data_IF_969810089920
#
_entry.id   IF_969810089920
#
_cell.length_a   1.000
_cell.length_b   1.000
_cell.length_c   1.000
_cell.angle_alpha   90.00
_cell.angle_beta   90.00
_cell.angle_gamma   90.00
#
_symmetry.space_group_name_H-M   'P 1'
#
loop_
_entity.id
_entity.type
_entity.pdbx_description
1 polymer ?
#
# COMPACT_ATOMS: atom_id res chain seq x y z
N UNK A 1 34.22 20.62 -43.21
CA UNK A 1 33.78 20.90 -42.44
C UNK A 1 32.49 21.04 -43.24
N UNK A 2 31.84 20.99 -44.10
CA UNK A 2 30.49 20.93 -44.24
C UNK A 2 29.72 19.55 -44.67
N UNK A 3 30.84 18.84 -44.74
CA UNK A 3 29.85 17.34 -44.26
C UNK A 3 29.48 17.03 -43.58
N UNK A 4 30.19 17.30 -42.45
CA UNK A 4 29.24 17.38 -41.09
C UNK A 4 28.27 17.49 -40.63
N UNK A 5 28.17 18.97 -41.53
CA UNK A 5 26.61 19.92 -40.88
C UNK A 5 25.87 19.44 -42.00
N UNK A 6 26.23 18.33 -43.53
CA UNK A 6 24.71 17.92 -43.89
C UNK A 6 24.55 16.72 -43.70
N UNK A 7 25.39 16.15 -42.88
CA UNK A 7 24.57 14.51 -42.03
C UNK A 7 24.07 15.02 -40.71
N UNK A 8 24.46 16.46 -40.13
CA UNK A 8 23.68 16.35 -38.47
C UNK A 8 22.05 17.38 -38.76
N UNK A 9 21.95 17.58 -40.11
CA UNK A 9 20.81 18.35 -40.51
C UNK A 9 20.32 17.22 -41.18
N UNK A 10 20.35 16.35 -41.44
CA UNK A 10 19.87 14.98 -42.22
C UNK A 10 19.38 14.10 -41.02
N UNK A 11 20.16 13.85 -39.97
CA UNK A 11 19.81 13.61 -38.53
C UNK A 11 18.22 14.20 -38.37
N UNK A 12 18.57 15.76 -38.05
CA UNK A 12 17.61 16.09 -37.44
C UNK A 12 16.08 15.98 -38.53
N UNK A 13 16.45 16.12 -39.62
CA UNK A 13 14.88 15.85 -40.21
C UNK A 13 14.50 14.44 -40.18
N UNK A 14 15.17 13.43 -40.48
CA UNK A 14 14.45 12.43 -39.55
C UNK A 14 14.30 12.00 -38.33
N UNK A 15 14.56 12.41 -37.79
CA UNK A 15 14.43 12.41 -35.88
C UNK A 15 12.95 13.39 -36.00
N UNK A 16 12.66 14.86 -36.79
CA UNK A 16 11.69 15.00 -36.69
C UNK A 16 10.38 14.61 -37.41
N UNK A 17 11.10 13.55 -38.62
CA UNK A 17 10.02 12.93 -39.24
C UNK A 17 9.65 11.51 -38.29
N UNK A 18 10.30 11.05 -37.97
CA UNK A 18 10.10 9.71 -36.78
C UNK A 18 8.57 10.24 -35.79
N UNK A 19 9.15 11.37 -35.37
CA UNK A 19 8.66 12.38 -34.12
C UNK A 19 7.19 12.87 -34.60
N UNK A 20 7.29 12.92 -35.93
CA UNK A 20 5.90 13.31 -36.31
C UNK A 20 4.74 12.36 -36.85
N UNK A 21 5.50 10.86 -37.31
CA UNK A 21 4.57 9.66 -37.47
C UNK A 21 4.15 8.86 -36.18
N UNK A 22 5.22 8.88 -35.16
CA UNK A 22 4.92 8.53 -33.83
C UNK A 22 3.91 9.52 -33.18
N UNK A 23 3.77 10.60 -32.78
CA UNK A 23 2.41 11.11 -32.82
C UNK A 23 1.09 10.86 -34.00
N UNK A 24 1.06 11.21 -34.67
CA UNK A 24 -0.01 10.62 -35.62
C UNK A 24 -0.42 9.32 -35.65
N UNK A 25 0.44 8.26 -35.24
CA UNK A 25 0.05 7.06 -34.42
C UNK A 25 -0.40 6.73 -33.21
N UNK A 26 0.17 8.02 -32.34
CA UNK A 26 -0.56 7.80 -30.50
C UNK A 26 -2.05 7.85 -31.54
N UNK A 27 -2.42 9.48 -31.88
CA UNK A 27 -3.18 10.22 -32.39
C UNK A 27 -4.74 8.89 -32.69
N UNK A 28 -4.19 8.12 -33.83
CA UNK A 28 -4.95 7.29 -34.71
C UNK A 28 -5.64 6.24 -33.09
N UNK A 29 -4.86 5.41 -32.67
CA UNK A 29 -5.07 4.62 -31.54
C UNK A 29 -5.77 5.02 -30.69
N UNK A 30 -5.56 6.57 -30.22
CA UNK A 30 -6.35 6.60 -29.39
C UNK A 30 -7.70 7.28 -29.52
N UNK A 31 -8.06 7.47 -30.89
CA UNK A 31 -9.30 7.82 -31.89
C UNK A 31 -10.12 6.16 -31.84
N UNK A 32 -9.19 4.98 -32.23
CA UNK A 32 -9.47 3.64 -32.02
C UNK A 32 -10.02 2.97 -30.81
N UNK A 33 -9.75 3.44 -29.79
CA UNK A 33 -10.00 3.44 -28.34
C UNK A 33 -10.95 4.07 -27.89
N UNK A 34 -11.32 5.30 -28.39
CA UNK A 34 -12.49 6.12 -28.38
C UNK A 34 -13.74 5.30 -28.67
N UNK A 35 -13.68 4.89 -30.42
CA UNK A 35 -14.42 4.08 -30.75
C UNK A 35 -14.92 3.08 -29.64
N UNK A 36 -13.90 2.21 -29.69
CA UNK A 36 -14.25 0.88 -28.93
C UNK A 36 -14.95 1.29 -27.47
N UNK A 37 -15.02 2.19 -26.70
CA UNK A 37 -15.59 2.44 -25.57
C UNK A 37 -16.94 2.82 -25.78
N UNK A 38 -17.41 3.78 -26.89
CA UNK A 38 -18.73 4.28 -27.52
C UNK A 38 -19.32 2.82 -27.57
N UNK A 39 -18.83 1.55 -28.08
CA UNK A 39 -19.31 0.52 -28.73
C UNK A 39 -19.85 -0.06 -27.26
N UNK A 40 -18.81 -0.38 -26.50
CA UNK A 40 -19.71 -1.57 -24.67
C UNK A 40 -20.09 -0.09 -24.29
N UNK A 41 -20.45 1.03 -23.94
CA UNK A 41 -21.53 1.86 -23.55
C UNK A 41 -22.83 1.54 -24.00
N UNK A 42 -22.77 1.60 -25.50
CA UNK A 42 -24.11 1.26 -26.09
C UNK A 42 -24.82 -0.25 -25.82
N UNK A 43 -23.76 -1.14 -26.01
CA UNK A 43 -23.90 -2.31 -25.17
C UNK A 43 -25.06 -2.63 -24.11
N UNK A 44 -24.18 -1.85 -22.74
CA UNK A 44 -24.50 -2.10 -21.72
C UNK A 44 -25.49 -1.24 -21.19
N UNK A 45 -26.05 -0.12 -22.33
CA UNK A 45 -27.35 0.70 -22.22
C UNK A 45 -28.52 -0.40 -22.84
N UNK A 46 -28.30 -0.84 -23.67
CA UNK A 46 -29.18 -2.06 -24.01
C UNK A 46 -29.82 -3.56 -23.26
N UNK A 47 -28.82 -3.62 -22.39
CA UNK A 47 -29.01 -4.91 -21.48
C UNK A 47 -29.75 -4.22 -19.94
N UNK A 48 -29.50 -3.42 -19.79
CA UNK A 48 -30.74 -2.35 -18.61
C UNK A 48 -31.95 -1.93 -18.58
N UNK A 49 -32.19 -1.79 -19.68
CA UNK A 49 -33.85 -1.68 -19.81
C UNK A 49 -35.22 -2.83 -19.96
N UNK A 50 -33.91 -4.44 -19.48
CA UNK A 50 -35.33 -5.46 -19.13
C UNK A 50 -35.60 -5.82 -17.80
N UNK A 51 -34.66 -5.21 -16.62
CA UNK A 51 -34.77 -5.84 -15.82
C UNK A 51 -35.43 -4.27 -14.54
N UNK A 52 -36.53 -3.36 -14.30
CA UNK A 52 -36.65 -2.64 -13.22
C UNK A 52 -38.22 -2.20 -13.54
N UNK A 53 -38.45 -3.46 -12.53
CA UNK A 53 -40.16 -3.24 -11.91
C UNK A 53 -39.80 -4.06 -11.06
N UNK A 54 -39.45 -3.23 -10.03
CA UNK A 54 -40.55 -3.60 -8.47
C UNK A 54 -39.85 -3.30 -6.97
N UNK A 55 -41.28 -2.34 -6.49
CA UNK A 55 -41.13 -1.85 -5.42
C UNK A 55 -39.90 -0.59 -4.68
N UNK A 56 -40.93 0.06 -3.86
CA UNK A 56 -40.48 1.38 -3.38
C UNK A 56 -41.07 1.10 -1.99
N UNK A 57 -40.44 2.13 -1.12
CA UNK A 57 -40.62 3.12 0.79
C UNK A 57 -40.67 1.94 1.58
N UNK A 58 -39.54 2.20 2.58
CA UNK A 58 -40.10 2.44 3.69
C UNK A 58 -38.51 3.15 4.86
N UNK A 59 -38.59 4.51 5.13
CA UNK A 59 -37.79 4.58 6.33
C UNK A 59 -38.36 4.90 7.66
N UNK A 60 -37.46 4.10 8.55
CA UNK A 60 -37.48 4.27 9.80
C UNK A 60 -35.87 4.43 10.34
N UNK A 61 -35.61 5.35 11.40
CA UNK A 61 -34.66 5.51 12.21
C UNK A 61 -33.45 5.15 12.96
N UNK A 62 -32.35 5.35 13.42
CA UNK A 62 -31.18 4.64 12.92
C UNK A 62 -30.51 4.50 14.78
N UNK A 63 -30.45 3.09 15.97
CA UNK A 63 -29.57 2.79 16.43
C UNK A 63 -30.19 1.46 16.83
N UNK A 64 -28.86 0.40 16.78
CA UNK A 64 -29.02 -1.08 17.27
C UNK A 64 -28.29 -2.10 16.69
N UNK A 65 -28.57 -1.82 15.10
CA UNK A 65 -28.00 -2.95 14.52
C UNK A 65 -27.40 -2.91 13.84
N UNK A 66 -25.77 -2.24 14.06
CA UNK A 66 -24.48 -2.69 13.48
C UNK A 66 -23.42 -3.33 14.15
N UNK A 67 -24.14 -4.17 14.73
CA UNK A 67 -23.38 -5.40 15.43
C UNK A 67 -23.42 -6.84 15.09
N UNK A 68 -24.16 -7.06 13.59
CA UNK A 68 -24.83 -8.65 13.04
C UNK A 68 -24.34 -9.00 11.49
N UNK A 69 -23.97 -7.87 10.91
CA UNK A 69 -23.86 -8.11 9.11
C UNK A 69 -22.45 -7.46 8.53
N UNK A 70 -21.54 -7.52 9.20
CA UNK A 70 -20.06 -7.51 8.57
C UNK A 70 -19.23 -8.50 8.44
N UNK A 71 -19.94 -9.84 8.98
CA UNK A 71 -19.30 -10.93 8.79
C UNK A 71 -19.64 -11.68 6.80
N UNK A 72 -20.51 -10.82 6.14
CA UNK A 72 -20.86 -11.45 4.97
C UNK A 72 -20.14 -10.50 3.84
N UNK A 73 -19.09 -10.26 3.83
CA UNK A 73 -18.49 -9.01 2.63
C UNK A 73 -16.94 -9.06 2.80
N UNK A 74 -16.30 -10.13 3.33
CA UNK A 74 -15.13 -11.05 2.80
C UNK A 74 -15.08 -12.24 1.92
N UNK A 75 -16.07 -11.93 1.09
CA UNK A 75 -15.37 -13.42 0.32
C UNK A 75 -14.19 -13.70 -0.37
N UNK A 76 -13.59 -14.33 0.46
CA UNK A 76 -12.07 -14.55 0.67
C UNK A 76 -11.86 -15.26 -1.31
N UNK A 77 -10.96 -14.20 -2.33
CA UNK A 77 -10.60 -14.30 -3.47
C UNK A 77 -9.87 -15.22 -2.85
N UNK A 78 -9.48 -16.86 -2.45
CA UNK A 78 -8.57 -17.44 -3.05
C UNK A 78 -7.82 -17.48 -4.13
N UNK A 79 -6.74 -16.24 -4.01
CA UNK A 79 -5.94 -15.80 -4.85
C UNK A 79 -4.95 -16.76 -4.91
N UNK A 80 -4.96 -18.29 -5.66
CA UNK A 80 -3.95 -19.10 -5.99
C UNK A 80 -3.36 -18.45 -7.28
N UNK A 81 -1.96 -17.67 -6.80
CA UNK A 81 -0.94 -17.42 -7.55
C UNK A 81 -0.74 -18.00 -8.84
N UNK A 82 -1.50 -17.82 -10.17
CA UNK A 82 -1.40 -18.64 -11.61
C UNK A 82 0.09 -18.14 -11.69
N UNK A 83 0.93 -19.26 -11.20
CA UNK A 83 2.52 -18.87 -11.57
C UNK A 83 2.34 -18.66 -13.01
N UNK A 84 2.29 -17.14 -13.61
CA UNK A 84 2.74 -16.71 -15.22
C UNK A 84 4.42 -17.02 -14.88
N UNK A 85 5.32 -17.94 -14.75
CA UNK A 85 6.07 -17.63 -15.87
C UNK A 85 6.53 -17.11 -16.59
N UNK A 86 6.28 -15.63 -16.83
CA UNK A 86 7.56 -14.68 -17.69
C UNK A 86 7.56 -13.15 -17.13
N UNK A 87 8.41 -13.16 -16.49
CA UNK A 87 8.98 -11.98 -16.42
C UNK A 87 10.51 -12.56 -15.76
N UNK A 88 11.63 -12.01 -16.47
CA UNK A 88 12.39 -12.04 -15.72
C UNK A 88 12.50 -10.46 -15.04
N UNK A 89 12.35 -10.19 -13.92
CA UNK A 89 12.41 -9.37 -12.79
C UNK A 89 13.67 -9.02 -12.22
N UNK A 90 14.11 -7.86 -12.67
CA UNK A 90 15.23 -7.27 -12.01
C UNK A 90 15.19 -6.90 -11.08
N UNK A 91 15.64 -7.66 -10.32
CA UNK A 91 15.74 -7.48 -8.70
C UNK A 91 16.26 -6.08 -8.42
N UNK A 92 17.36 -5.57 -9.12
CA UNK A 92 17.89 -4.21 -9.04
C UNK A 92 17.00 -2.55 -9.70
N UNK A 93 15.87 -2.81 -9.69
CA UNK A 93 15.08 -2.02 -9.99
C UNK A 93 14.55 -1.27 -8.61
N UNK A 94 14.43 -1.88 -7.40
CA UNK A 94 14.25 -1.07 -5.54
C UNK A 94 15.46 -1.89 -5.14
N UNK A 95 15.81 -0.81 -4.76
CA UNK A 95 16.87 -0.76 -3.61
C UNK A 95 15.50 -0.41 -1.98
N UNK A 96 15.62 -1.71 -1.23
CA UNK A 96 14.34 -1.50 -0.08
C UNK A 96 15.90 -1.42 1.17
N UNK A 97 14.72 -0.70 2.25
CA UNK A 97 15.02 -0.46 3.68
C UNK A 97 15.20 -1.64 4.13
N UNK A 98 15.02 -2.65 4.16
CA UNK A 98 15.42 -3.85 4.58
C UNK A 98 15.45 -5.20 3.62
N UNK A 99 16.32 -5.90 4.27
CA UNK A 99 15.99 -7.63 3.15
C UNK A 99 14.84 -8.14 3.41
N UNK A 100 14.52 -8.62 2.26
CA UNK A 100 13.60 -9.90 2.43
C UNK A 100 13.69 -10.37 1.56
N UNK A 101 13.46 -11.74 1.80
CA UNK A 101 13.60 -13.15 1.15
C UNK A 101 12.83 -12.70 -0.32
N UNK A 102 13.78 -14.23 -1.09
CA UNK A 102 13.12 -13.79 -2.65
C UNK A 102 11.42 -14.03 -2.89
N UNK A 103 11.09 -14.84 -1.99
CA UNK A 103 9.81 -15.45 -1.60
C UNK A 103 8.62 -14.33 -1.43
N UNK A 104 9.07 -13.45 -0.53
CA UNK A 104 8.34 -12.39 0.02
C UNK A 104 7.81 -11.19 -1.33
N UNK A 105 9.00 -11.23 -1.66
CA UNK A 105 9.42 -10.27 -3.05
C UNK A 105 8.33 -10.36 -3.76
N UNK A 106 8.72 -11.72 -4.23
CA UNK A 106 7.83 -12.19 -5.51
C UNK A 106 6.18 -12.21 -5.52
N UNK A 107 6.04 -12.94 -3.91
CA UNK A 107 4.59 -12.98 -3.77
C UNK A 107 3.63 -12.09 -3.42
N UNK A 108 4.29 -10.98 -2.50
CA UNK A 108 3.37 -10.07 -1.68
C UNK A 108 3.64 -8.67 -1.73
N UNK A 109 4.99 -8.17 -2.52
CA UNK A 109 5.19 -6.87 -2.79
C UNK A 109 4.11 -6.81 -4.28
N UNK A 110 3.41 -7.28 -5.51
CA UNK A 110 2.59 -7.06 -6.21
C UNK A 110 3.51 -6.18 -7.15
N UNK A 111 4.55 -6.44 -7.52
CA UNK A 111 5.53 -5.38 -8.08
C UNK A 111 4.90 -5.10 -9.68
N UNK A 112 4.32 -5.75 -9.97
CA UNK A 112 3.86 -5.62 -11.84
C UNK A 112 2.73 -4.90 -11.38
N UNK A 113 1.57 -5.24 -10.39
CA UNK A 113 0.06 -4.41 -10.17
C UNK A 113 0.89 -3.07 -9.52
N UNK A 114 2.54 -3.07 -9.15
CA UNK A 114 2.55 -1.33 -8.52
C UNK A 114 2.75 -0.69 -9.43
N UNK A 115 3.30 -1.37 -10.48
CA UNK A 115 3.54 0.00 -11.92
C UNK A 115 2.38 0.02 -12.38
N UNK A 116 1.45 -0.51 -12.79
CA UNK A 116 -0.12 -0.30 -13.73
C UNK A 116 -0.53 0.96 -12.49
N UNK A 117 -0.55 0.98 -10.89
CA UNK A 117 -0.79 1.84 -10.27
C UNK A 117 0.36 2.89 -10.44
N UNK A 118 1.45 3.26 -10.70
CA UNK A 118 1.97 4.08 -10.63
C UNK A 118 1.58 5.11 -11.91
N UNK A 119 1.29 4.08 -13.58
CA UNK A 119 1.25 4.29 -14.59
C UNK A 119 -0.31 5.19 -14.63
N UNK A 120 -1.06 5.08 -13.80
CA UNK A 120 -2.67 5.63 -14.14
C UNK A 120 -2.67 6.93 -12.61
N UNK A 121 -1.89 6.59 -11.86
CA UNK A 121 -1.36 8.11 -11.37
C UNK A 121 -0.62 8.76 -12.22
N UNK A 122 0.39 8.47 -13.08
CA UNK A 122 0.99 9.44 -13.56
C UNK A 122 -0.33 10.47 -14.79
N UNK A 123 -0.67 9.45 -15.53
CA UNK A 123 -1.81 9.54 -16.68
C UNK A 123 -2.91 10.43 -15.43
N UNK A 124 -3.41 10.36 -14.57
CA UNK A 124 -4.31 10.82 -13.83
C UNK A 124 -3.86 12.50 -13.99
N UNK A 125 -2.21 12.58 -13.43
CA UNK A 125 -2.28 13.78 -13.04
C UNK A 125 -1.62 14.84 -14.28
N UNK A 126 -1.08 13.96 -15.61
CA UNK A 126 -1.41 14.62 -17.22
C UNK A 126 -2.59 15.43 -17.25
N UNK A 127 -3.61 14.86 -16.72
CA UNK A 127 -5.26 15.14 -17.74
C UNK A 127 -5.95 16.28 -16.14
N UNK A 128 -5.33 15.92 -15.12
CA UNK A 128 -6.66 16.81 -14.21
C UNK A 128 -5.40 18.36 -14.23
N UNK A 129 -6.66 19.03 -13.70
CA UNK A 129 -5.92 20.27 -13.64
C UNK A 129 -4.80 20.75 -12.32
N UNK A 130 -3.98 21.21 -12.33
CA UNK A 130 -3.39 21.74 -11.11
C UNK A 130 -4.01 21.73 -9.98
N UNK A 131 -4.62 23.04 -10.21
CA UNK A 131 -5.87 23.67 -9.09
C UNK A 131 -6.16 22.51 -8.52
N UNK A 132 -6.57 21.55 -8.98
CA UNK A 132 -7.48 20.51 -8.51
C UNK A 132 -6.61 19.31 -7.70
N UNK A 133 -5.08 19.58 -8.42
CA UNK A 133 -3.75 18.31 -7.43
C UNK A 133 -3.70 19.07 -6.52
N UNK A 134 -3.69 20.39 -6.61
CA UNK A 134 -3.68 21.17 -5.19
C UNK A 134 -4.67 21.12 -3.99
N UNK A 135 -5.81 21.05 -4.61
CA UNK A 135 -6.68 21.11 -3.48
C UNK A 135 -6.92 19.55 -2.85
N UNK A 136 -6.66 18.66 -3.51
CA UNK A 136 -6.22 16.91 -3.07
C UNK A 136 -5.56 17.58 -2.41
N UNK A 137 -4.06 18.24 -2.02
CA UNK A 137 -2.57 17.91 -1.82
C UNK A 137 -3.34 18.79 -0.25
N UNK A 138 -3.51 19.75 -0.79
CA UNK A 138 -3.77 20.93 0.67
C UNK A 138 -4.76 19.92 1.54
N UNK A 139 -6.15 19.34 0.89
CA UNK A 139 -7.33 18.70 1.86
C UNK A 139 -6.52 17.21 2.53
N UNK A 140 -5.91 16.79 1.94
CA UNK A 140 -5.04 15.42 2.52
C UNK A 140 -3.73 15.92 3.83
N UNK A 141 -3.03 16.61 3.53
CA UNK A 141 -2.13 17.30 4.45
C UNK A 141 -2.99 17.73 5.46
N UNK A 142 -3.96 18.80 5.41
CA UNK A 142 -4.98 19.61 6.54
C UNK A 142 -5.42 18.34 7.37
N UNK A 143 -6.27 17.19 6.74
CA UNK A 143 -6.67 16.36 7.53
C UNK A 143 -5.85 15.13 8.46
N UNK A 144 -4.82 14.82 7.50
CA UNK A 144 -3.79 14.15 8.25
C UNK A 144 -3.18 14.90 9.18
N UNK A 145 -2.95 15.87 8.99
CA UNK A 145 -2.20 16.39 10.30
C UNK A 145 -2.74 16.85 11.72
N UNK A 146 -4.65 16.61 11.24
CA UNK A 146 -5.41 16.46 12.30
C UNK A 146 -5.77 15.14 13.15
N UNK A 147 -5.14 14.49 12.66
CA UNK A 147 -5.15 13.10 13.37
C UNK A 147 -4.88 12.80 14.97
N UNK A 148 -5.76 12.91 15.41
CA UNK A 148 -5.25 12.49 17.23
C UNK A 148 -5.95 10.53 17.59
N UNK A 149 -5.79 10.35 19.11
CA UNK A 149 -6.18 9.40 19.11
C UNK A 149 -7.91 8.76 19.38
N UNK A 150 -8.64 10.06 18.97
CA UNK A 150 -10.28 10.09 19.12
C UNK A 150 -11.05 9.51 18.07
N UNK A 151 -11.44 8.41 17.90
CA UNK A 151 -12.36 7.71 17.15
C UNK A 151 -13.03 8.00 16.05
N UNK A 152 -13.94 8.95 16.80
CA UNK A 152 -15.13 9.53 16.41
C UNK A 152 -14.22 10.78 15.72
N UNK A 153 -13.40 11.08 16.18
CA UNK A 153 -12.56 12.72 15.08
C UNK A 153 -11.71 11.97 13.69
N UNK A 154 -11.10 10.86 13.62
CA UNK A 154 -10.47 9.86 12.64
C UNK A 154 -11.76 9.60 11.52
N UNK A 155 -12.98 9.26 12.32
CA UNK A 155 -14.09 8.49 11.35
C UNK A 155 -14.69 9.71 10.52
N UNK A 156 -14.49 10.95 11.53
CA UNK A 156 -15.34 12.87 10.89
C UNK A 156 -14.18 12.84 9.31
N UNK A 157 -12.90 12.85 10.19
CA UNK A 157 -11.98 12.81 8.85
C UNK A 157 -11.54 11.83 7.78
N UNK A 158 -11.74 10.84 8.14
CA UNK A 158 -11.86 9.88 6.61
C UNK A 158 -13.34 10.41 5.86
N UNK A 159 -14.48 10.64 6.71
CA UNK A 159 -15.87 11.41 5.66
C UNK A 159 -15.25 12.56 4.52
N UNK A 160 -14.10 13.54 4.95
CA UNK A 160 -13.77 14.26 3.66
C UNK A 160 -13.01 13.73 3.44
N UNK A 161 -11.92 12.58 3.43
CA UNK A 161 -11.02 11.96 2.56
C UNK A 161 -11.30 10.94 1.77
N UNK A 162 -12.33 10.28 2.33
CA UNK A 162 -13.32 9.31 1.21
C UNK A 162 -13.74 9.99 -0.49
N UNK A 163 -14.24 11.50 -0.08
CA UNK A 163 -15.03 11.77 -0.69
C UNK A 163 -13.71 11.94 -2.44
N UNK A 164 -12.19 11.81 -1.80
CA UNK A 164 -11.56 11.71 -3.24
C UNK A 164 -10.93 10.27 -3.39
N UNK A 165 -11.68 9.45 -2.71
CA UNK A 165 -10.79 7.89 -2.54
C UNK A 165 -11.05 7.17 -4.20
N UNK A 166 -11.80 7.84 -4.98
CA UNK A 166 -11.53 7.14 -6.34
C UNK A 166 -10.31 7.93 -6.98
N UNK A 167 -9.75 8.79 -6.69
CA UNK A 167 -9.06 9.37 -7.53
C UNK A 167 -7.41 8.28 -7.11
N UNK A 168 -6.38 8.27 -8.37
CA UNK A 168 -5.02 7.75 -8.43
C UNK A 168 -4.29 8.85 -7.40
N UNK A 169 -4.53 10.27 -7.62
CA UNK A 169 -3.26 11.57 -7.17
C UNK A 169 -4.21 11.14 -5.86
N UNK A 170 -5.14 11.24 -5.43
CA UNK A 170 -5.20 11.07 -3.84
C UNK A 170 -4.44 10.06 -3.27
N UNK A 171 -4.64 8.70 -4.18
CA UNK A 171 -3.80 7.54 -3.36
C UNK A 171 -2.67 8.01 -3.16
N UNK A 172 -1.98 8.28 -3.98
CA UNK A 172 -0.06 8.57 -3.97
C UNK A 172 -0.28 9.71 -3.34
N UNK A 173 -1.08 11.02 -2.65
CA UNK A 173 -0.80 12.42 -1.98
C UNK A 173 -1.19 11.65 -0.76
N UNK A 174 -2.09 10.74 -0.38
CA UNK A 174 -2.26 10.24 1.38
C UNK A 174 -1.28 8.92 1.39
N UNK A 175 -0.60 8.34 0.65
CA UNK A 175 0.64 7.20 1.16
C UNK A 175 1.13 8.34 1.24
N UNK A 176 1.90 9.10 0.58
CA UNK A 176 3.31 9.79 0.75
C UNK A 176 2.83 11.13 2.34
N UNK A 177 1.59 11.49 2.25
CA UNK A 177 1.80 12.18 3.70
C UNK A 177 1.95 11.59 4.80
N UNK A 178 0.90 9.89 5.01
CA UNK A 178 1.31 8.73 5.86
C UNK A 178 2.56 8.64 6.22
N UNK A 179 3.44 8.22 5.04
CA UNK A 179 4.90 7.89 5.40
C UNK A 179 5.90 9.22 5.95
N UNK A 180 5.29 10.02 5.22
CA UNK A 180 6.05 11.31 6.25
C UNK A 180 5.74 11.56 7.67
N UNK A 181 4.08 11.46 8.39
CA UNK A 181 3.85 11.78 9.34
C UNK A 181 4.47 10.49 10.30
N UNK A 182 4.76 9.15 9.48
CA UNK A 182 5.38 8.61 10.69
C UNK A 182 6.71 8.60 11.07
N UNK A 183 7.54 9.79 9.78
CA UNK A 183 8.74 9.42 10.13
C UNK A 183 8.75 10.75 10.77
N UNK A 184 7.47 11.99 10.86
CA UNK A 184 8.13 13.07 11.87
C UNK A 184 7.25 12.68 13.07
N UNK A 185 6.12 12.32 13.26
CA UNK A 185 5.23 12.07 14.49
C UNK A 185 5.76 11.09 14.99
N UNK A 186 5.37 9.83 14.55
CA UNK A 186 5.04 8.29 15.32
C UNK A 186 6.42 8.29 15.46
N UNK A 187 7.69 8.64 14.94
CA UNK A 187 8.78 8.39 15.74
C UNK A 187 8.98 9.42 16.82
N UNK A 188 8.65 9.98 16.89
CA UNK A 188 8.71 11.07 18.22
C UNK A 188 7.91 10.38 19.41
N UNK A 189 6.33 9.84 18.74
CA UNK A 189 5.32 9.79 19.88
C UNK A 189 4.86 8.26 19.47
N UNK A 190 5.29 7.30 20.10
CA UNK A 190 5.52 5.81 19.04
C UNK A 190 3.54 5.53 19.08
N UNK A 191 2.77 5.70 20.25
CA UNK A 191 1.24 5.31 20.06
C UNK A 191 0.63 5.91 18.95
N UNK A 192 1.13 7.29 18.78
CA UNK A 192 0.17 7.79 17.40
C UNK A 192 0.63 7.07 15.74
N UNK A 193 0.88 5.61 16.24
CA UNK A 193 1.00 4.63 15.00
C UNK A 193 -0.78 4.31 14.90
N UNK A 194 -1.62 4.37 15.84
CA UNK A 194 -2.68 3.99 16.02
C UNK A 194 -3.92 4.64 15.00
N UNK A 195 -3.35 5.75 15.21
CA UNK A 195 -4.82 6.58 14.77
C UNK A 195 -4.44 7.44 12.81
N UNK A 196 -3.39 6.43 12.74
CA UNK A 196 -2.50 6.68 11.08
C UNK A 196 -3.76 5.15 10.34
N UNK A 197 -3.12 4.13 11.36
CA UNK A 197 -3.39 2.80 11.09
C UNK A 197 -5.12 2.89 10.60
N UNK A 198 -5.61 3.29 11.93
CA UNK A 198 -7.33 3.19 11.78
C UNK A 198 -7.79 4.23 10.58
N UNK A 199 -7.03 5.30 10.09
CA UNK A 199 -7.62 6.27 9.07
C UNK A 199 -6.80 5.59 7.83
N UNK A 200 -5.97 5.04 7.97
CA UNK A 200 -5.90 3.81 6.67
C UNK A 200 -7.09 2.94 6.23
N UNK A 201 -7.48 2.14 7.61
CA UNK A 201 -8.09 0.98 7.80
C UNK A 201 -9.66 1.39 6.95
N UNK A 202 -10.02 2.67 7.27
CA UNK A 202 -11.55 3.00 6.82
C UNK A 202 -11.07 3.83 5.29
N UNK A 203 -10.10 3.88 4.55
CA UNK A 203 -9.53 4.47 3.18
C UNK A 203 -9.40 2.92 2.10
N UNK A 204 -9.08 1.68 3.16
CA UNK A 204 -8.63 0.53 2.33
C UNK A 204 -9.23 -0.16 1.05
N UNK A 205 -7.98 -0.41 0.29
CA UNK A 205 -8.00 -0.91 -1.04
C UNK A 205 -7.20 -1.15 -1.57
N UNK A 206 -7.34 -2.67 -2.01
CA UNK A 206 -5.89 -3.19 -2.03
C UNK A 206 -4.59 -2.46 -3.23
N UNK A 207 -5.33 -1.41 -4.28
CA UNK A 207 -4.10 -0.68 -4.63
C UNK A 207 -3.38 0.24 -3.87
N UNK A 208 -4.32 0.81 -3.03
CA UNK A 208 -3.85 1.38 -1.54
C UNK A 208 -2.78 1.01 -0.96
N UNK A 209 -3.13 -0.47 -0.61
CA UNK A 209 -1.74 -0.89 0.25
C UNK A 209 -1.11 -1.55 0.03
N UNK A 210 -1.01 -2.18 -1.35
CA UNK A 210 0.23 -2.68 -2.64
C UNK A 210 1.25 -0.83 -2.94
N UNK A 211 0.47 0.04 -3.22
CA UNK A 211 1.41 1.41 -3.12
C UNK A 211 1.40 1.80 -1.87
N UNK A 212 1.21 1.60 -0.91
CA UNK A 212 1.82 1.65 0.41
C UNK A 212 3.16 0.99 0.55
N UNK A 213 2.61 -0.49 0.73
CA UNK A 213 3.84 -1.05 0.94
C UNK A 213 5.15 -0.66 0.14
N UNK A 214 4.97 -1.20 -1.57
CA UNK A 214 6.34 -0.41 -1.97
C UNK A 214 6.68 0.76 -1.96
N UNK A 215 5.80 1.69 -1.68
CA UNK A 215 6.39 2.85 -1.19
C UNK A 215 7.17 3.13 0.61
N UNK A 216 6.70 2.26 1.16
CA UNK A 216 7.23 2.26 2.56
C UNK A 216 8.68 1.63 2.71
N UNK A 217 8.78 -0.09 1.77
CA UNK A 217 10.22 -0.54 1.63
C UNK A 217 11.09 0.10 0.67
N UNK A 218 10.77 0.88 0.07
CA UNK A 218 11.48 2.08 -0.79
C UNK A 218 11.64 3.00 -0.11
N UNK A 219 11.08 3.75 1.20
CA UNK A 219 11.58 4.37 1.73
C UNK A 219 13.02 4.71 2.76
N UNK A 220 14.19 5.14 2.49
CA UNK A 220 15.68 5.53 3.46
C UNK A 220 15.08 6.24 4.27
N UNK A 221 15.12 5.73 5.68
CA UNK A 221 15.07 6.42 7.04
C UNK A 221 16.07 5.73 7.78
N UNK A 222 16.61 6.95 9.06
CA UNK A 222 17.06 6.85 10.03
C UNK A 222 16.46 4.92 11.02
N UNK A 223 17.49 4.58 11.71
CA UNK A 223 16.17 4.14 12.92
C UNK A 223 15.14 4.59 13.83
N UNK A 224 15.28 5.53 13.96
CA UNK A 224 13.55 6.06 14.57
C UNK A 224 12.97 6.92 13.66
N UNK A 225 12.87 6.94 12.48
CA UNK A 225 11.89 7.13 11.04
C UNK A 225 11.51 5.49 10.92
N UNK A 226 12.19 4.23 10.46
CA UNK A 226 12.11 2.60 10.55
C UNK A 226 10.99 2.91 11.42
N UNK A 227 11.11 3.00 12.64
CA UNK A 227 10.52 2.47 14.01
C UNK A 227 8.82 3.39 13.60
N UNK A 228 8.97 4.66 13.18
CA UNK A 228 7.74 5.06 12.75
C UNK A 228 6.61 4.66 11.29
N UNK A 229 8.08 4.30 10.82
CA UNK A 229 7.13 3.53 9.76
C UNK A 229 6.77 2.37 9.51
N UNK A 230 7.40 1.24 10.66
CA UNK A 230 7.18 -0.14 10.41
C UNK A 230 5.90 0.10 11.87
N UNK A 231 6.08 0.55 12.48
CA UNK A 231 4.60 1.20 13.17
C UNK A 231 3.47 1.40 12.76
N UNK A 232 3.04 1.84 11.54
CA UNK A 232 2.21 2.31 10.85
C UNK A 232 1.78 1.26 10.30
N UNK A 233 2.40 0.69 9.47
CA UNK A 233 2.82 -0.41 8.50
C UNK A 233 2.15 -2.02 9.07
N UNK A 234 2.70 -2.37 10.47
CA UNK A 234 2.18 -3.22 11.30
C UNK A 234 1.06 -3.09 12.08
N UNK A 235 0.25 -1.68 12.37
CA UNK A 235 -0.95 -1.14 12.79
C UNK A 235 -1.94 -1.31 11.89
N UNK A 236 -1.15 -1.10 10.51
CA UNK A 236 -2.81 -1.41 9.47
C UNK A 236 -2.73 -2.62 9.29
N UNK A 237 -2.23 -3.74 9.30
CA UNK A 237 -1.77 -5.11 9.17
C UNK A 237 -2.84 -5.90 10.13
N UNK A 238 -3.08 -5.20 11.35
CA UNK A 238 -3.61 -5.73 12.50
C UNK A 238 -4.79 -5.07 12.21
N UNK A 239 -5.29 -3.50 11.90
CA UNK A 239 -6.71 -2.81 11.63
C UNK A 239 -7.59 -3.17 10.93
N UNK A 240 -6.46 -3.94 9.38
CA UNK A 240 -7.15 -4.34 8.40
C UNK A 240 -6.96 -6.28 8.42
N UNK A 241 -7.12 -7.16 9.55
CA UNK A 241 -6.84 -8.08 9.66
C UNK A 241 -6.24 -8.98 8.47
N UNK A 242 -4.80 -8.42 8.43
CA UNK A 242 -4.27 -8.86 7.32
C UNK A 242 -3.28 -10.28 7.81
N UNK A 243 -3.64 -11.25 8.55
CA UNK A 243 -3.21 -12.18 8.72
C UNK A 243 -1.85 -12.84 8.06
N UNK A 244 -1.92 -12.87 6.87
CA UNK A 244 -1.90 -13.47 6.24
C UNK A 244 -0.22 -12.75 5.93
N UNK A 245 -0.33 -11.96 5.53
CA UNK A 245 0.61 -10.57 5.30
C UNK A 245 1.27 -10.34 6.47
N UNK A 246 1.08 -10.45 7.90
CA UNK A 246 2.13 -10.83 8.46
C UNK A 246 2.75 -11.93 9.07
N UNK A 247 2.30 -13.14 9.07
CA UNK A 247 2.79 -14.20 8.99
C UNK A 247 3.65 -14.50 7.91
N UNK A 248 3.42 -13.74 6.04
CA UNK A 248 4.70 -13.65 5.73
C UNK A 248 5.91 -12.58 5.60
N UNK A 249 5.12 -11.49 6.39
CA UNK A 249 6.64 -10.42 6.81
C UNK A 249 7.46 -11.36 7.56
N UNK A 250 6.72 -11.75 8.69
CA UNK A 250 8.12 -12.73 9.91
C UNK A 250 9.05 -13.80 8.90
N UNK A 251 8.52 -14.54 8.56
CA UNK A 251 8.98 -15.42 6.56
C UNK A 251 10.19 -14.39 6.58
N UNK A 252 9.41 -13.81 5.60
CA UNK A 252 10.60 -12.71 4.62
C UNK A 252 11.76 -12.26 5.11
N UNK A 253 11.10 -11.56 6.58
CA UNK A 253 12.15 -11.06 7.62
C UNK A 253 13.58 -11.96 8.05
N UNK A 254 12.59 -13.19 8.70
CA UNK A 254 13.59 -13.97 9.13
C UNK A 254 14.58 -14.65 8.65
N UNK A 255 14.02 -15.40 7.22
CA UNK A 255 15.16 -16.12 6.73
C UNK A 255 16.53 -15.36 5.56
N UNK A 256 16.37 -14.19 6.18
CA UNK A 256 17.63 -13.45 6.01
C UNK A 256 18.43 -12.62 6.72
N UNK A 257 19.51 -12.19 6.21
CA UNK A 257 20.42 -11.55 7.55
C UNK A 257 20.13 -10.01 7.26
N UNK A 258 19.43 -9.75 8.66
CA UNK A 258 18.90 -8.54 8.60
C UNK A 258 19.90 -8.01 9.58
N UNK A 259 19.50 -6.74 9.57
CA UNK A 259 20.37 -5.49 10.39
C UNK A 259 19.65 -4.69 11.39
N UNK A 260 18.36 -4.47 10.29
CA UNK A 260 17.42 -3.77 11.28
C UNK A 260 16.47 -4.14 12.31
N UNK A 261 17.05 -4.95 13.92
CA UNK A 261 16.53 -5.46 14.49
C UNK A 261 15.46 -4.54 15.03
N UNK A 262 15.51 -3.32 14.88
CA UNK A 262 14.04 -2.36 15.49
C UNK A 262 13.05 -2.85 14.80
N UNK A 263 12.66 -3.04 13.37
CA UNK A 263 11.87 -3.64 13.00
C UNK A 263 11.02 -4.99 13.27
N UNK A 264 11.67 -5.74 13.81
CA UNK A 264 11.87 -7.11 14.49
C UNK A 264 10.60 -6.31 16.36
N UNK A 265 11.69 -5.67 16.46
CA UNK A 265 10.93 -5.16 17.49
C UNK A 265 9.48 -4.91 18.01
N UNK A 266 9.36 -3.78 16.47
CA UNK A 266 7.86 -3.15 16.55
C UNK A 266 6.97 -4.25 16.05
N UNK A 267 7.42 -5.03 15.10
CA UNK A 267 6.89 -6.50 14.71
C UNK A 267 5.87 -7.50 16.06
N UNK A 268 6.88 -7.24 16.93
CA UNK A 268 6.90 -8.21 18.26
C UNK A 268 6.17 -7.73 19.09
N UNK A 269 5.99 -5.77 19.41
CA UNK A 269 5.56 -5.15 20.33
C UNK A 269 4.24 -5.23 19.36
N UNK A 270 3.70 -4.63 18.05
CA UNK A 270 2.56 -4.71 17.42
C UNK A 270 1.68 -5.64 17.36
N UNK A 271 1.90 -6.87 16.60
CA UNK A 271 1.41 -7.70 16.02
C UNK A 271 2.06 -8.96 16.83
N UNK A 272 2.48 -9.23 17.68
CA UNK A 272 3.16 -10.77 19.05
C UNK A 272 1.58 -10.95 18.92
N UNK A 273 0.82 -10.36 20.06
CA UNK A 273 -0.36 -11.09 20.32
C UNK A 273 -1.56 -11.42 19.45
N UNK A 274 -1.50 -10.31 18.10
CA UNK A 274 -2.51 -10.65 17.41
C UNK A 274 -2.10 -11.87 16.36
N UNK A 275 -0.57 -11.90 16.56
CA UNK A 275 -0.50 -13.54 15.46
C UNK A 275 -0.47 -14.67 16.23
N UNK A 276 -0.52 -14.65 17.71
CA UNK A 276 -0.88 -15.80 18.60
C UNK A 276 -1.97 -15.97 18.30
N UNK A 277 -3.20 -14.98 18.36
CA UNK A 277 -4.48 -15.08 17.98
C UNK A 277 -5.20 -16.00 17.06
N UNK A 278 -4.54 -15.48 15.72
CA UNK A 278 -4.30 -16.13 14.75
C UNK A 278 -3.71 -17.38 14.39
N UNK A 279 -2.44 -17.51 14.66
CA UNK A 279 -1.66 -18.80 14.36
C UNK A 279 -1.38 -19.66 15.70
N UNK A 280 -1.86 -19.23 16.88
CA UNK A 280 -1.51 -20.05 17.80
C UNK A 280 -0.19 -20.68 18.13
N UNK A 281 -0.12 -21.94 17.99
CA UNK A 281 1.16 -22.68 18.18
C UNK A 281 1.68 -22.64 17.47
N UNK A 282 1.74 -21.98 16.26
CA UNK A 282 2.53 -21.61 15.55
C UNK A 282 3.62 -20.32 15.45
N UNK A 283 2.52 -19.69 15.94
CA UNK A 283 3.20 -18.50 16.88
C UNK A 283 3.67 -18.45 17.88
N UNK A 284 3.93 -19.68 18.66
CA UNK A 284 4.78 -19.92 19.95
C UNK A 284 6.22 -20.61 19.19
N UNK A 285 6.22 -21.28 17.93
CA UNK A 285 7.03 -21.85 17.68
C UNK A 285 8.00 -21.04 16.82
N UNK A 286 7.63 -19.60 15.99
CA UNK A 286 8.14 -18.72 15.71
C UNK A 286 9.15 -17.31 16.74
N UNK A 287 7.86 -17.89 18.10
CA UNK A 287 9.11 -16.51 19.03
C UNK A 287 9.98 -17.55 19.67
N UNK A 288 9.85 -19.01 19.52
CA UNK A 288 11.55 -19.81 20.10
C UNK A 288 12.28 -19.91 18.91
N UNK A 289 11.60 -19.45 17.60
CA UNK A 289 12.63 -19.52 16.84
C UNK A 289 13.23 -18.17 16.57
N UNK A 290 12.61 -17.33 16.65
CA UNK A 290 13.20 -16.08 17.27
C UNK A 290 14.58 -15.63 18.72
N UNK A 291 13.90 -16.34 19.29
CA UNK A 291 14.52 -16.75 20.90
C UNK A 291 15.73 -17.38 20.68
N UNK A 292 16.05 -18.54 20.22
CA UNK A 292 17.03 -19.47 20.33
C UNK A 292 18.17 -19.08 18.66
N UNK A 293 17.29 -18.37 18.14
CA UNK A 293 17.93 -18.51 16.44
C UNK A 293 18.78 -16.71 16.32
N UNK A 294 17.69 -16.14 16.27
CA UNK A 294 17.70 -14.27 15.96
C UNK A 294 18.41 -13.63 17.21
N UNK A 295 17.91 -13.80 18.65
CA UNK A 295 18.71 -13.06 19.47
C UNK A 295 20.00 -13.24 20.01
N UNK A 296 20.82 -14.36 19.53
CA UNK A 296 22.18 -14.46 20.23
C UNK A 296 23.01 -13.70 18.82
N UNK A 297 22.50 -13.43 17.57
CA UNK A 297 22.98 -12.78 16.17
C UNK A 297 23.12 -11.35 16.37
N UNK A 298 21.75 -10.45 17.38
CA UNK A 298 21.87 -9.41 17.54
C UNK A 298 23.22 -8.57 18.58
N UNK A 299 24.07 -7.73 17.74
CA UNK A 299 25.14 -7.45 19.14
C UNK A 299 24.86 -6.05 19.76
N UNK A 300 24.08 -5.51 19.31
CA UNK A 300 23.22 -4.24 19.94
C UNK A 300 22.48 -4.60 21.40
N UNK A 301 22.94 -4.92 22.54
CA UNK A 301 22.25 -5.11 23.47
C UNK A 301 21.20 -4.74 23.92
N UNK A 302 20.52 -3.09 23.70
CA UNK A 302 19.69 -2.64 24.37
C UNK A 302 18.38 -3.26 23.25
N UNK A 303 18.60 -3.51 21.97
CA UNK A 303 17.64 -4.06 21.17
C UNK A 303 17.70 -5.44 21.67
N UNK A 304 18.74 -6.52 21.91
CA UNK A 304 18.29 -7.62 22.31
C UNK A 304 17.41 -7.74 23.60
N UNK A 305 17.86 -6.64 24.58
CA UNK A 305 17.38 -6.93 25.80
C UNK A 305 15.52 -6.72 25.70
N UNK A 306 15.35 -5.61 24.70
CA UNK A 306 13.80 -5.58 24.69
C UNK A 306 12.85 -6.53 23.43
N UNK A 307 14.03 -6.90 22.77
CA UNK A 307 12.80 -8.22 22.11
C UNK A 307 13.26 -9.19 22.67
N UNK A 308 14.20 -9.89 23.48
CA UNK A 308 14.11 -10.88 24.52
C UNK A 308 12.77 -10.23 25.66
N UNK A 309 12.51 -9.29 26.21
CA UNK A 309 11.05 -8.87 27.18
C UNK A 309 10.19 -9.33 26.33
N UNK A 310 10.35 -8.86 25.14
CA UNK A 310 8.52 -8.60 24.26
C UNK A 310 8.40 -10.29 23.83
N UNK A 311 9.50 -11.29 23.77
CA UNK A 311 9.44 -12.54 23.71
C UNK A 311 8.82 -13.17 24.90
N UNK A 312 9.36 -13.15 25.74
CA UNK A 312 8.80 -13.66 27.53
C UNK A 312 7.58 -13.34 27.60
N UNK A 313 7.29 -12.07 27.17
CA UNK A 313 5.81 -11.63 27.61
C UNK A 313 5.06 -12.73 26.88
N UNK A 314 5.02 -12.91 25.16
CA UNK A 314 4.65 -13.28 24.46
C UNK A 314 4.83 -14.80 24.73
N UNK A 315 5.46 -15.50 25.32
CA UNK A 315 5.65 -16.68 25.67
C UNK A 315 4.50 -17.60 26.62
N UNK A 316 4.64 -16.42 27.60
CA UNK A 316 3.97 -16.54 28.62
C UNK A 316 2.40 -16.59 28.75
N UNK A 317 2.03 -16.12 27.92
CA UNK A 317 0.35 -15.97 27.57
C UNK A 317 -0.07 -16.99 26.91
N UNK A 318 0.67 -18.36 27.22
CA UNK A 318 0.24 -19.83 26.88
C UNK A 318 -0.62 -20.48 27.96
#
# INVERSE_FOLDING_TARGET
>A
MDEFKKIEEQRKRIVKQMTKENITRREEKFKELERKKFIINNTALQSQVTENNDINTNIINPCQHLIKNEQAKYSVLSYEPTVAEDSSFDKNVFEFNVNFEDYYIKNYLFLSHYFVIEKQIQNEKDLTPRSELLKIKIEVNKRLNQLNNDYDKIYTLYRFLNKYSHSKVFLETFVLKILEQSIIQVSRYYESYRQYSLCFKFLYNDDLFTFYKIKLFSKKASEEGLKGLYAVFFGVIKECDLSEEAWAFSAGFLNVQNSEFVILEIYLDILGEYVIDKFNRRAYKLFRYIKNYTLPTIKNLAHKYKIEKLIDRLLNLS
#
